data_IF_106173465184
#
_entry.id   IF_106173465184
#
_cell.length_a   1.000
_cell.length_b   1.000
_cell.length_c   1.000
_cell.angle_alpha   90.00
_cell.angle_beta   90.00
_cell.angle_gamma   90.00
#
_symmetry.space_group_name_H-M   'P 1'
#
loop_
_entity.id
_entity.type
_entity.pdbx_description
1 polymer ?
#
# COMPACT_ATOMS: atom_id res chain seq x y z
N UNK A 1 -15.62 3.55 15.13
CA UNK A 1 -15.94 2.11 15.05
C UNK A 1 -15.18 1.11 14.67
N UNK A 2 -15.13 -0.25 15.52
CA UNK A 2 -14.99 -1.53 15.29
C UNK A 2 -16.22 -2.25 14.53
N UNK A 3 -16.07 -2.84 12.94
CA UNK A 3 -16.99 -3.45 12.78
C UNK A 3 -16.41 -4.95 12.69
N UNK A 4 -17.48 -6.19 12.45
CA UNK A 4 -16.97 -7.33 12.10
C UNK A 4 -17.19 -7.83 10.77
N UNK A 5 -15.86 -8.10 10.48
CA UNK A 5 -16.07 -8.97 8.87
C UNK A 5 -15.46 -9.92 8.90
N UNK A 6 -15.99 -11.32 8.48
CA UNK A 6 -15.84 -12.76 8.10
C UNK A 6 -15.38 -12.97 7.17
N UNK A 7 -14.22 -13.58 7.09
CA UNK A 7 -13.49 -14.63 5.72
C UNK A 7 -13.25 -15.47 6.27
N UNK A 8 -12.86 -16.36 4.92
CA UNK A 8 -12.61 -17.45 5.19
C UNK A 8 -10.65 -17.69 5.72
N UNK A 9 -10.48 -18.46 5.54
CA UNK A 9 -8.89 -18.72 5.44
C UNK A 9 -8.76 -20.37 5.58
N UNK A 10 -7.87 -20.56 4.76
CA UNK A 10 -7.46 -21.74 4.40
C UNK A 10 -6.77 -22.66 5.11
N UNK A 11 -6.38 -23.75 5.67
CA UNK A 11 -5.68 -24.14 7.03
C UNK A 11 -4.30 -23.55 7.03
N UNK A 12 -3.75 -23.57 5.46
CA UNK A 12 -2.51 -23.46 5.63
C UNK A 12 -2.21 -22.13 6.33
N UNK A 13 -2.75 -21.03 5.90
CA UNK A 13 -2.90 -19.56 6.46
C UNK A 13 -3.22 -19.49 7.82
N UNK A 14 -3.81 -20.43 8.30
CA UNK A 14 -4.37 -19.90 10.01
C UNK A 14 -3.33 -20.94 10.73
N UNK A 15 -3.07 -22.21 10.47
CA UNK A 15 -1.36 -22.45 10.62
C UNK A 15 -0.11 -21.64 10.72
N UNK A 16 -0.15 -21.28 9.67
CA UNK A 16 1.04 -19.54 9.73
C UNK A 16 0.94 -18.68 10.65
N UNK A 17 -0.64 -18.55 10.88
CA UNK A 17 -0.84 -17.24 11.67
C UNK A 17 -0.54 -17.80 13.08
N UNK A 18 -1.43 -18.95 13.46
CA UNK A 18 -0.78 -19.73 14.52
C UNK A 18 0.84 -19.92 15.27
N UNK A 19 1.60 -19.94 14.15
CA UNK A 19 3.00 -19.97 14.17
C UNK A 19 3.12 -18.47 15.06
N UNK A 20 3.14 -17.79 14.08
CA UNK A 20 3.45 -16.37 14.36
C UNK A 20 3.12 -15.74 15.49
N UNK A 21 1.59 -16.70 15.94
CA UNK A 21 1.08 -15.96 17.51
C UNK A 21 2.09 -16.74 18.29
N UNK A 22 2.57 -18.17 18.29
CA UNK A 22 3.11 -18.06 19.17
C UNK A 22 4.59 -17.36 19.53
N UNK A 23 5.40 -17.24 18.15
CA UNK A 23 6.89 -17.18 17.91
C UNK A 23 6.66 -15.55 18.79
N UNK A 24 6.00 -14.89 18.32
CA UNK A 24 5.80 -13.39 19.03
C UNK A 24 5.20 -13.67 20.34
N UNK A 25 4.60 -14.47 20.63
CA UNK A 25 3.95 -14.40 21.91
C UNK A 25 2.90 -13.67 22.24
N UNK A 26 2.10 -13.55 21.17
CA UNK A 26 0.75 -12.59 21.06
C UNK A 26 -0.54 -13.21 20.90
N UNK A 27 -1.67 -13.35 20.88
CA UNK A 27 -2.88 -13.38 20.60
C UNK A 27 -3.06 -13.32 19.27
N UNK A 28 -3.62 -14.80 18.99
CA UNK A 28 -4.13 -14.92 17.53
C UNK A 28 -4.72 -13.80 16.70
N UNK A 29 -6.03 -12.81 17.70
CA UNK A 29 -6.88 -11.98 17.42
C UNK A 29 -5.42 -10.84 17.01
N UNK A 30 -4.74 -10.30 17.81
CA UNK A 30 -3.71 -9.26 17.54
C UNK A 30 -3.09 -9.54 16.76
N UNK A 31 -2.35 -10.84 16.07
CA UNK A 31 -1.37 -11.17 14.96
C UNK A 31 -2.46 -10.22 13.38
N UNK A 32 -3.55 -10.90 13.39
CA UNK A 32 -4.54 -10.81 12.50
C UNK A 32 -4.61 -9.67 12.55
N UNK A 33 -5.04 -8.69 13.33
CA UNK A 33 -5.10 -7.08 13.47
C UNK A 33 -3.56 -7.02 12.12
N UNK A 34 -2.58 -6.58 13.40
CA UNK A 34 -1.52 -6.36 12.78
C UNK A 34 -1.42 -6.88 10.92
N UNK A 35 -1.41 -7.77 10.62
CA UNK A 35 -1.75 -8.56 9.37
C UNK A 35 -2.61 -7.60 8.69
N UNK A 36 -4.06 -7.66 9.12
CA UNK A 36 -4.78 -6.71 8.39
C UNK A 36 -4.05 -5.38 8.04
N UNK A 37 -3.75 -4.66 8.99
CA UNK A 37 -3.07 -3.43 9.19
C UNK A 37 -2.41 -2.55 8.10
N UNK A 38 -1.06 -3.78 7.93
CA UNK A 38 0.09 -3.72 7.05
C UNK A 38 -0.48 -4.20 5.74
N UNK A 39 -1.49 -5.14 5.36
CA UNK A 39 -1.83 -5.66 3.97
C UNK A 39 -2.44 -4.31 3.61
N UNK A 40 -3.28 -3.78 4.46
CA UNK A 40 -4.26 -2.45 3.73
C UNK A 40 -3.47 -1.29 3.31
N UNK A 41 -1.84 -0.97 3.85
CA UNK A 41 -1.41 -0.09 3.63
C UNK A 41 -0.22 -0.37 2.77
N UNK A 42 -0.05 -1.70 2.28
CA UNK A 42 0.68 -2.45 1.12
C UNK A 42 -0.18 -2.71 -0.14
N UNK A 43 -1.62 -2.68 0.27
CA UNK A 43 -2.54 -2.75 -1.06
C UNK A 43 -2.77 -1.46 -1.44
N UNK A 44 -2.28 -0.75 -0.39
CA UNK A 44 -3.15 0.58 -1.11
C UNK A 44 -2.00 1.31 -2.02
N UNK A 45 -0.52 1.21 -1.53
CA UNK A 45 0.74 1.26 -2.16
C UNK A 45 1.03 0.50 -3.31
N UNK A 46 0.38 -0.83 -3.42
CA UNK A 46 0.86 -1.80 -4.69
C UNK A 46 -0.62 -0.94 -6.19
N UNK A 47 -1.65 -0.73 -5.33
CA UNK A 47 -2.62 -0.34 -6.62
C UNK A 47 -2.29 1.31 -6.84
N UNK A 48 -1.57 1.93 -5.86
CA UNK A 48 -0.47 3.31 -6.35
C UNK A 48 0.04 3.79 -7.44
N UNK A 49 0.70 2.19 -7.14
CA UNK A 49 2.07 2.03 -7.80
C UNK A 49 1.57 1.68 -9.12
N UNK A 50 0.51 0.72 -9.40
CA UNK A 50 -0.22 0.64 -10.79
C UNK A 50 -1.06 1.12 -11.87
N UNK A 51 -1.15 2.53 -11.06
CA UNK A 51 -2.09 3.41 -11.46
C UNK A 51 -1.29 4.06 -12.23
N UNK A 52 0.05 4.77 -11.41
CA UNK A 52 0.98 5.34 -12.08
C UNK A 52 1.27 4.58 -13.60
N UNK A 53 1.86 3.22 -13.07
CA UNK A 53 2.55 2.80 -14.32
C UNK A 53 1.68 2.40 -15.46
N UNK A 54 0.58 2.90 -15.08
CA UNK A 54 -0.75 2.64 -16.47
C UNK A 54 -0.94 3.95 -16.81
N UNK A 55 0.04 5.17 -16.03
CA UNK A 55 -0.80 6.64 -16.92
C UNK A 55 -2.16 6.70 -16.13
N UNK A 56 -2.78 6.18 -15.36
CA UNK A 56 -3.91 6.63 -14.81
C UNK A 56 -4.42 7.44 -13.68
N UNK A 57 -2.81 7.53 -12.90
CA UNK A 57 -2.35 8.62 -11.78
C UNK A 57 -1.24 9.37 -11.92
N UNK A 58 -1.34 10.22 -11.60
CA UNK A 58 -0.14 11.32 -11.55
C UNK A 58 0.48 10.53 -10.21
N UNK A 59 2.18 10.83 -9.53
CA UNK A 59 3.02 10.89 -8.67
C UNK A 59 2.32 11.37 -7.41
N UNK A 60 1.44 12.34 -7.92
CA UNK A 60 0.91 13.07 -6.62
C UNK A 60 -0.21 12.27 -6.59
N UNK A 61 -1.06 12.37 -7.33
CA UNK A 61 -2.51 11.25 -6.38
C UNK A 61 -2.00 9.95 -6.59
N UNK A 62 -1.31 9.24 -6.96
CA UNK A 62 -0.77 7.98 -6.61
C UNK A 62 -0.07 8.07 -4.60
N UNK A 63 0.40 9.24 -4.40
CA UNK A 63 0.89 9.61 -3.45
C UNK A 63 -0.05 9.52 -2.35
N UNK A 64 -1.05 10.23 -2.88
CA UNK A 64 -2.46 10.42 -1.85
C UNK A 64 -3.51 9.09 -1.55
N UNK A 65 -3.11 8.57 -2.72
CA UNK A 65 -3.72 6.79 -2.70
C UNK A 65 -3.12 5.86 -1.87
N UNK A 66 -1.59 5.71 -1.70
CA UNK A 66 -1.25 5.01 -1.34
C UNK A 66 -0.67 5.84 0.17
N UNK A 67 -1.76 6.99 0.57
CA UNK A 67 -1.65 7.84 2.09
C UNK A 67 -0.25 7.69 2.29
N UNK A 68 0.76 8.66 1.44
CA UNK A 68 2.09 8.73 2.21
C UNK A 68 2.66 10.32 1.38
N UNK A 69 3.32 11.01 1.31
CA UNK A 69 4.07 12.09 1.04
C UNK A 69 4.44 12.20 -0.37
N UNK A 70 4.26 13.06 -0.83
CA UNK A 70 4.81 12.68 -2.61
C UNK A 70 6.59 12.28 -2.47
N UNK A 71 7.30 12.46 -1.79
CA UNK A 71 8.60 12.33 -1.40
C UNK A 71 8.90 10.77 -1.26
N UNK A 72 7.82 10.65 -0.12
CA UNK A 72 8.69 8.67 -0.20
C UNK A 72 7.95 8.08 -1.25
N UNK A 73 6.68 8.83 -1.98
CA UNK A 73 6.24 8.23 -2.80
C UNK A 73 7.56 8.09 -4.63
N UNK A 74 8.23 9.12 -4.34
CA UNK A 74 8.85 8.92 -5.59
C UNK A 74 10.25 7.94 -4.94
N UNK A 75 10.51 8.33 -3.77
CA UNK A 75 11.73 7.47 -3.17
C UNK A 75 11.30 5.76 -3.48
N UNK A 76 10.02 5.47 -3.90
CA UNK A 76 9.82 3.99 -3.70
C UNK A 76 9.80 3.84 -4.81
N UNK A 77 9.46 5.00 -6.12
CA UNK A 77 9.70 4.32 -7.53
C UNK A 77 11.38 3.98 -7.77
N UNK A 78 11.90 5.13 -7.07
CA UNK A 78 13.43 5.13 -7.29
C UNK A 78 14.16 3.36 -6.83
N UNK A 79 13.60 3.32 -5.57
CA UNK A 79 13.99 2.07 -5.16
C UNK A 79 13.63 0.94 -5.84
N UNK A 80 12.44 1.20 -6.45
CA UNK A 80 12.34 -0.27 -7.39
C UNK A 80 12.16 -0.01 -8.94
N UNK A 81 12.64 0.73 -9.62
CA UNK A 81 13.24 0.82 -10.86
C UNK A 81 12.50 1.47 -11.59
N UNK A 82 11.07 1.80 -11.15
CA UNK A 82 10.16 2.32 -11.99
C UNK A 82 10.28 3.15 -12.66
N UNK A 83 10.31 3.70 -13.77
CA UNK A 83 10.63 4.90 -15.06
C UNK A 83 9.34 6.01 -14.25
N UNK A 84 10.03 7.41 -13.87
CA UNK A 84 8.84 8.35 -13.69
C UNK A 84 7.76 8.79 -14.73
N UNK A 85 8.18 8.11 -16.02
CA UNK A 85 7.10 8.77 -17.25
C UNK A 85 6.83 9.41 -17.10
N UNK A 86 7.27 11.43 -16.24
CA UNK A 86 7.29 12.62 -16.82
C UNK A 86 7.23 13.08 -18.24
N UNK A 87 5.90 12.91 -18.46
CA UNK A 87 5.93 13.69 -19.75
C UNK A 87 5.90 15.44 -19.55
N UNK A 88 6.01 16.47 -20.46
CA UNK A 88 5.71 17.64 -20.13
C UNK A 88 4.27 17.71 -19.67
N UNK A 89 3.58 17.05 -20.14
CA UNK A 89 2.02 17.19 -19.71
C UNK A 89 2.00 16.90 -18.07
N UNK A 90 2.37 15.72 -17.56
CA UNK A 90 2.21 15.16 -16.23
C UNK A 90 2.80 15.82 -15.17
N UNK A 91 3.95 16.58 -15.83
CA UNK A 91 4.76 17.69 -14.73
C UNK A 91 4.16 19.36 -14.65
N UNK A 92 3.38 19.32 -16.05
CA UNK A 92 2.07 20.59 -15.73
C UNK A 92 1.65 20.27 -14.62
N UNK A 93 0.72 19.33 -15.02
CA UNK A 93 -0.76 19.04 -13.85
C UNK A 93 -0.47 18.75 -12.56
N UNK A 94 0.55 17.76 -12.03
CA UNK A 94 1.14 18.03 -10.44
C UNK A 94 1.87 19.33 -9.95
N UNK A 95 1.96 20.16 -11.55
CA UNK A 95 2.34 21.73 -10.35
C UNK A 95 1.41 21.97 -10.57
N UNK A 96 0.54 22.46 -11.08
CA UNK A 96 -0.83 23.00 -11.35
C UNK A 96 -1.58 22.54 -10.06
N UNK A 97 -1.51 21.41 -9.58
CA UNK A 97 -2.05 20.80 -8.45
C UNK A 97 -1.63 21.20 -7.08
N UNK A 98 -0.45 21.57 -7.05
CA UNK A 98 0.78 22.13 -5.98
C UNK A 98 0.52 23.94 -5.74
N UNK A 99 0.03 24.54 -6.62
CA UNK A 99 -0.38 25.89 -6.65
C UNK A 99 -1.60 26.23 -6.12
#
# INVERSE_FOLDING_TARGET
>A
MAETVSVRIDKKELKEIEEISKIDKNTRSNVLREILDKGVKEKKLEIALEKFRNNEATAWKAARIANIPLTKFMDILVQKGIDFHYGVKELREDFEVLI
#
